data_IF_022718542167
#
_entry.id   IF_022718542167
#
_cell.length_a   1.000
_cell.length_b   1.000
_cell.length_c   1.000
_cell.angle_alpha   90.00
_cell.angle_beta   90.00
_cell.angle_gamma   90.00
#
_symmetry.space_group_name_H-M   'P 1'
#
loop_
_entity.id
_entity.type
_entity.pdbx_description
1 polymer ?
#
# COMPACT_ATOMS: atom_id res chain seq x y z
N UNK A 1 -12.09 3.28 13.97
CA UNK A 1 -11.29 3.18 12.94
C UNK A 1 -11.09 4.25 11.76
N UNK A 2 -11.67 5.18 11.64
CA UNK A 2 -12.35 6.09 10.12
C UNK A 2 -11.60 7.32 10.62
N UNK A 3 -11.49 7.83 11.42
CA UNK A 3 -10.36 8.97 12.23
C UNK A 3 -9.07 8.06 12.13
N UNK A 4 -8.44 7.25 12.57
CA UNK A 4 -7.11 6.75 12.64
C UNK A 4 -6.57 6.97 11.04
N UNK A 5 -7.42 6.17 10.10
CA UNK A 5 -7.41 6.10 8.65
C UNK A 5 -7.04 7.38 7.95
N UNK A 6 -8.04 8.41 8.37
CA UNK A 6 -8.08 9.97 7.85
C UNK A 6 -6.23 10.31 8.70
N UNK A 7 -6.32 10.51 9.77
CA UNK A 7 -5.05 10.87 10.31
C UNK A 7 -3.51 10.24 8.83
N UNK A 8 -3.73 8.69 9.15
CA UNK A 8 -2.82 8.05 8.30
C UNK A 8 -2.73 8.56 7.23
N UNK A 9 -3.95 8.90 6.55
CA UNK A 9 -3.73 8.89 5.07
C UNK A 9 -4.01 10.45 4.46
N UNK A 10 -3.91 11.28 5.20
CA UNK A 10 -3.18 12.96 5.32
C UNK A 10 -2.25 13.04 5.27
N UNK A 11 -1.66 12.34 6.74
CA UNK A 11 -0.42 12.23 6.93
C UNK A 11 0.06 12.13 5.80
N UNK A 12 0.65 11.09 5.19
CA UNK A 12 0.81 10.46 4.06
C UNK A 12 1.22 11.51 2.94
N UNK A 13 0.27 12.32 2.66
CA UNK A 13 -0.20 13.05 1.49
C UNK A 13 0.63 14.52 1.69
N UNK A 14 0.76 15.11 2.91
CA UNK A 14 1.44 15.93 3.66
C UNK A 14 3.04 15.76 3.55
N UNK A 15 3.12 14.45 4.17
CA UNK A 15 4.78 14.39 3.98
C UNK A 15 5.49 14.08 3.14
N UNK A 16 4.14 13.40 1.99
CA UNK A 16 4.93 13.86 0.40
C UNK A 16 5.60 14.76 -0.03
N UNK A 17 3.83 15.64 0.34
CA UNK A 17 4.36 17.48 0.09
C UNK A 17 5.34 18.07 0.46
N UNK A 18 5.41 18.16 1.46
CA UNK A 18 6.50 18.35 1.98
C UNK A 18 7.54 18.35 1.74
N UNK A 19 8.16 16.65 1.27
CA UNK A 19 9.15 16.74 0.73
C UNK A 19 9.32 16.84 -0.86
N UNK A 20 8.53 16.94 -1.03
CA UNK A 20 8.05 17.30 -3.06
C UNK A 20 8.42 18.74 -2.86
N UNK A 21 8.11 19.43 -2.10
CA UNK A 21 8.79 21.04 -1.91
C UNK A 21 10.13 21.68 -1.83
N UNK A 22 10.41 20.47 -1.15
CA UNK A 22 11.98 20.49 -1.01
C UNK A 22 13.01 20.56 -2.26
N UNK A 23 12.17 19.77 -3.63
CA UNK A 23 12.98 19.42 -4.89
C UNK A 23 12.92 20.82 -5.51
N UNK A 24 14.04 21.22 -5.35
CA UNK A 24 14.28 22.38 -6.87
C UNK A 24 14.60 21.94 -7.71
N UNK A 25 13.81 22.22 -9.02
CA UNK A 25 14.08 21.90 -10.72
C UNK A 25 15.00 23.22 -11.65
N UNK A 26 15.98 23.16 -11.68
CA UNK A 26 16.48 24.45 -12.12
C UNK A 26 16.66 25.63 -11.72
N UNK A 27 16.66 25.37 -10.16
CA UNK A 27 16.66 26.89 -9.19
C UNK A 27 15.02 27.76 -9.08
N UNK A 28 14.05 26.77 -9.77
CA UNK A 28 12.81 27.18 -9.70
C UNK A 28 12.30 26.24 -8.41
N UNK A 29 11.23 26.86 -7.67
CA UNK A 29 10.08 26.01 -6.98
C UNK A 29 9.14 25.45 -8.03
N UNK A 30 8.73 24.05 -8.27
CA UNK A 30 8.29 23.43 -9.54
C UNK A 30 6.86 23.23 -8.80
N UNK A 31 5.59 23.63 -8.49
CA UNK A 31 4.72 22.98 -8.15
C UNK A 31 4.21 21.51 -8.11
N UNK A 32 4.63 21.48 -9.31
CA UNK A 32 4.32 20.13 -9.86
C UNK A 32 4.47 18.75 -8.70
N UNK A 33 5.54 19.03 -8.20
CA UNK A 33 6.16 17.26 -6.93
C UNK A 33 5.45 17.56 -6.09
N UNK A 34 4.45 19.18 -5.36
CA UNK A 34 3.32 19.36 -4.29
C UNK A 34 1.98 18.96 -4.86
N UNK A 35 1.35 19.51 -6.40
CA UNK A 35 0.52 18.91 -6.79
C UNK A 35 0.03 16.51 -6.84
N UNK A 36 1.00 16.66 -7.45
CA UNK A 36 0.92 15.01 -7.80
C UNK A 36 0.76 13.52 -6.59
N UNK A 37 1.40 14.28 -5.22
CA UNK A 37 0.15 13.12 -4.42
C UNK A 37 -1.37 13.31 -4.14
N UNK A 38 -1.50 14.42 -4.00
CA UNK A 38 -3.02 15.41 -3.83
C UNK A 38 -3.95 14.67 -5.64
N UNK A 39 -3.27 14.21 -6.63
CA UNK A 39 -3.98 13.89 -7.67
C UNK A 39 -3.85 12.61 -7.93
N UNK A 40 -3.22 12.02 -7.15
CA UNK A 40 -3.23 10.26 -6.91
C UNK A 40 -4.27 10.07 -5.95
N UNK A 41 -4.56 10.66 -4.73
CA UNK A 41 -5.07 10.80 -4.01
C UNK A 41 -6.80 10.98 -4.96
N UNK A 42 -6.69 12.16 -5.21
CA UNK A 42 -8.16 12.18 -6.01
C UNK A 42 -8.68 11.51 -7.34
N UNK A 43 -7.66 10.69 -8.09
CA UNK A 43 -7.58 9.59 -8.89
C UNK A 43 -8.31 8.45 -8.20
N UNK A 44 -7.67 7.80 -7.07
CA UNK A 44 -7.97 7.09 -6.24
C UNK A 44 -9.20 6.71 -5.56
N UNK A 45 -9.68 7.78 -4.82
CA UNK A 45 -11.20 7.91 -5.07
C UNK A 45 -11.92 7.42 -5.92
N UNK A 46 -12.02 7.94 -7.27
CA UNK A 46 -12.80 7.66 -8.23
C UNK A 46 -12.49 6.01 -8.87
N UNK A 47 -11.05 5.50 -8.61
CA UNK A 47 -10.68 4.72 -8.70
C UNK A 47 -12.04 3.31 -8.05
N UNK A 48 -11.75 3.41 -6.73
CA UNK A 48 -12.09 3.02 -5.37
C UNK A 48 -13.82 3.04 -5.67
N UNK A 49 -14.60 3.66 -6.19
CA UNK A 49 -15.69 4.22 -6.35
C UNK A 49 -16.13 3.14 -7.54
N UNK A 50 -15.53 3.82 -8.78
CA UNK A 50 -15.49 2.50 -10.00
C UNK A 50 -15.22 0.95 -9.37
N UNK A 51 -14.72 0.98 -8.72
CA UNK A 51 -14.23 -0.83 -7.77
C UNK A 51 -15.27 -0.98 -6.95
N UNK A 52 -15.76 -0.24 -6.53
CA UNK A 52 -17.29 -0.86 -5.82
C UNK A 52 -18.20 -1.46 -6.49
N UNK A 53 -18.81 -0.65 -7.71
CA UNK A 53 -19.62 -1.77 -8.36
C UNK A 53 -19.21 -2.63 -9.44
N UNK A 54 -18.00 -3.20 -8.86
CA UNK A 54 -17.26 -4.31 -9.63
C UNK A 54 -17.33 -5.94 -8.73
N UNK A 55 -17.69 -5.48 -7.17
CA UNK A 55 -17.60 -6.32 -6.06
C UNK A 55 -19.32 -7.41 -6.11
N UNK A 56 -19.08 -7.86 -6.91
CA UNK A 56 -20.14 -9.09 -6.85
C UNK A 56 -20.39 -9.97 -6.43
N UNK A 57 -20.71 -10.35 -5.48
CA UNK A 57 -20.99 -12.19 -4.79
C UNK A 57 -22.29 -12.45 -5.21
N UNK A 58 -21.52 -14.18 -5.59
CA UNK A 58 -22.86 -15.00 -5.84
C UNK A 58 -23.39 -15.69 -4.34
N UNK A 59 -24.82 -16.28 -4.76
CA UNK A 59 -25.29 -16.80 -3.88
C UNK A 59 -24.61 -17.96 -2.98
N UNK A 60 -24.24 -18.21 -2.41
CA UNK A 60 -22.87 -18.87 -2.01
C UNK A 60 -21.85 -19.09 -1.93
N UNK A 61 -21.52 -17.85 -2.23
CA UNK A 61 -20.12 -17.48 -2.32
C UNK A 61 -19.43 -16.74 -1.20
N UNK A 62 -18.28 -16.48 -1.02
CA UNK A 62 -17.35 -15.92 -0.18
C UNK A 62 -17.30 -14.67 -0.20
N UNK A 63 -17.41 -13.82 0.57
CA UNK A 63 -17.94 -12.27 0.47
C UNK A 63 -16.33 -11.68 0.01
N UNK A 64 -15.35 -12.34 1.02
CA UNK A 64 -13.76 -11.81 1.22
C UNK A 64 -13.04 -11.87 0.19
N UNK A 65 -13.36 -12.91 -0.89
CA UNK A 65 -12.83 -13.55 -2.01
C UNK A 65 -13.43 -11.84 -2.78
N UNK A 66 -14.66 -11.68 -2.98
CA UNK A 66 -15.60 -10.64 -4.07
C UNK A 66 -14.66 -9.13 -3.56
N UNK A 67 -14.62 -9.11 -1.83
CA UNK A 67 -14.12 -7.74 -1.42
C UNK A 67 -12.57 -7.62 -2.47
N UNK A 68 -11.68 -9.06 -2.00
CA UNK A 68 -10.43 -8.89 -2.22
C UNK A 68 -10.17 -8.72 -3.82
N UNK A 69 -11.23 -9.34 -4.72
CA UNK A 69 -11.63 -9.13 -5.87
C UNK A 69 -11.59 -7.54 -6.64
N UNK A 70 -12.74 -6.81 -6.15
CA UNK A 70 -12.34 -5.60 -6.10
C UNK A 70 -11.52 -4.63 -6.07
N UNK A 71 -10.91 -4.68 -4.62
CA UNK A 71 -9.46 -3.89 -4.23
C UNK A 71 -8.17 -4.25 -4.95
N UNK A 72 -8.27 -5.37 -5.57
CA UNK A 72 -6.79 -5.99 -6.90
C UNK A 72 -7.51 -4.97 -7.95
N UNK A 73 -8.65 -5.17 -8.66
CA UNK A 73 -8.57 -4.38 -10.03
C UNK A 73 -8.70 -2.75 -9.53
N UNK A 74 -9.31 -2.75 -8.29
CA UNK A 74 -9.29 -0.83 -8.39
C UNK A 74 -7.66 -0.68 -8.49
N UNK A 75 -7.00 -1.31 -7.38
CA UNK A 75 -5.05 -0.94 -7.31
C UNK A 75 -4.78 -1.32 -9.00
N UNK A 76 -5.21 -1.94 -9.93
CA UNK A 76 -4.84 -2.72 -10.86
C UNK A 76 -4.75 -1.67 -11.77
N UNK A 77 -6.17 -0.70 -11.69
CA UNK A 77 -6.44 0.42 -12.78
C UNK A 77 -6.02 1.75 -12.65
N UNK A 78 -5.47 1.53 -11.00
CA UNK A 78 -4.96 2.89 -10.29
C UNK A 78 -3.44 2.75 -11.08
N UNK A 79 -2.26 1.69 -11.04
CA UNK A 79 -1.34 1.69 -11.14
C UNK A 79 -1.37 2.07 -12.49
N UNK A 80 -2.07 2.39 -14.01
CA UNK A 80 -2.23 2.90 -15.05
C UNK A 80 -2.48 4.23 -15.07
N UNK A 81 -3.20 4.59 -14.36
CA UNK A 81 -3.76 6.00 -13.95
C UNK A 81 -2.29 6.87 -13.58
N UNK A 82 -1.77 5.98 -12.36
CA UNK A 82 -0.55 6.79 -11.81
C UNK A 82 0.71 7.07 -12.78
N UNK A 83 0.17 5.91 -13.70
CA UNK A 83 1.46 6.32 -15.15
C UNK A 83 1.35 6.96 -15.25
N UNK A 84 0.25 7.67 -16.27
CA UNK A 84 -0.01 8.77 -17.21
C UNK A 84 -0.15 10.06 -15.80
N UNK A 85 0.23 10.10 -14.91
CA UNK A 85 -0.20 11.32 -14.13
C UNK A 85 1.39 11.36 -14.34
N UNK A 86 2.30 11.08 -13.42
CA UNK A 86 3.39 10.96 -13.10
C UNK A 86 4.24 11.13 -14.97
N UNK A 87 4.23 10.49 -15.48
CA UNK A 87 4.29 11.04 -16.99
C UNK A 87 4.05 12.70 -17.61
N UNK A 88 2.88 13.22 -16.96
CA UNK A 88 2.41 14.29 -17.77
C UNK A 88 3.12 15.33 -16.70
N UNK A 89 2.82 14.85 -15.56
CA UNK A 89 3.40 16.10 -14.45
C UNK A 89 5.00 16.33 -13.94
N UNK A 90 5.64 15.74 -14.29
CA UNK A 90 6.99 15.10 -13.68
C UNK A 90 7.61 15.59 -14.70
N UNK A 91 8.71 16.59 -14.77
CA UNK A 91 9.58 16.29 -15.48
C UNK A 91 10.75 15.08 -15.60
N UNK A 92 11.25 14.54 -16.79
CA UNK A 92 12.16 13.56 -16.76
C UNK A 92 13.50 13.40 -16.29
N UNK A 93 14.27 14.76 -15.93
CA UNK A 93 14.61 14.78 -14.59
C UNK A 93 14.80 15.71 -13.60
N UNK A 94 15.37 15.39 -12.92
CA UNK A 94 14.99 16.55 -11.25
C UNK A 94 16.32 16.09 -10.18
N UNK A 95 16.80 16.84 -9.62
CA UNK A 95 18.42 17.15 -9.20
C UNK A 95 17.28 17.12 -7.96
N UNK A 96 17.79 16.29 -6.32
CA UNK A 96 17.81 16.58 -5.48
C UNK A 96 19.09 16.28 -4.71
N UNK A 97 19.80 17.61 -4.03
CA UNK A 97 20.94 17.45 -2.82
C UNK A 97 21.59 16.95 -3.62
N UNK A 98 22.09 17.41 -5.38
CA UNK A 98 23.61 16.69 -6.03
C UNK A 98 22.95 15.68 -6.84
N UNK A 99 22.10 14.93 -6.54
CA UNK A 99 21.53 13.40 -7.16
C UNK A 99 20.38 13.64 -7.70
N UNK A 100 20.82 12.75 -9.50
CA UNK A 100 19.95 13.21 -10.61
C UNK A 100 18.75 12.23 -10.18
N UNK A 101 17.62 12.55 -10.32
CA UNK A 101 16.63 11.60 -10.07
C UNK A 101 15.10 11.85 -11.13
N UNK A 102 14.85 10.59 -12.09
CA UNK A 102 14.15 10.00 -12.79
C UNK A 102 12.52 9.85 -12.78
N UNK A 103 11.41 10.75 -13.10
CA UNK A 103 10.49 10.39 -12.85
C UNK A 103 9.85 8.86 -12.98
N UNK A 104 10.63 7.83 -13.63
CA UNK A 104 10.19 6.73 -13.65
C UNK A 104 10.73 6.31 -11.84
N UNK A 105 11.77 6.69 -11.58
CA UNK A 105 11.78 6.15 -10.10
C UNK A 105 10.88 5.93 -9.37
N UNK A 106 10.38 7.78 -9.37
CA UNK A 106 9.14 7.95 -8.68
C UNK A 106 7.69 7.40 -8.81
N UNK A 107 7.73 6.46 -10.13
CA UNK A 107 6.82 5.66 -10.10
C UNK A 107 6.86 4.56 -10.05
N UNK A 108 7.82 3.68 -9.87
CA UNK A 108 8.30 2.30 -9.55
C UNK A 108 8.16 2.88 -7.53
N UNK A 109 8.65 3.54 -7.35
CA UNK A 109 8.43 3.74 -5.66
C UNK A 109 7.21 3.93 -5.37
N UNK A 110 6.25 4.64 -5.96
CA UNK A 110 5.00 4.59 -5.81
C UNK A 110 4.34 2.82 -5.68
N UNK A 111 4.69 1.83 -6.61
CA UNK A 111 4.26 0.98 -7.54
C UNK A 111 4.82 0.16 -6.16
N UNK A 112 6.30 -0.01 -5.90
CA UNK A 112 6.71 -0.60 -4.85
C UNK A 112 5.80 -0.62 -3.22
N UNK A 113 5.28 1.11 -2.68
CA UNK A 113 4.60 1.09 -1.84
C UNK A 113 3.25 0.35 -2.07
N UNK A 114 2.71 0.50 -3.30
CA UNK A 114 1.27 -0.34 -3.57
C UNK A 114 1.08 -1.79 -3.12
N UNK A 115 2.34 -2.53 -4.08
CA UNK A 115 2.38 -4.02 -3.76
C UNK A 115 2.77 -3.91 -2.46
N UNK A 116 3.83 -3.73 -1.69
CA UNK A 116 3.72 -3.62 0.19
C UNK A 116 2.46 -4.06 0.60
N UNK A 117 1.41 -2.68 0.76
CA UNK A 117 0.16 -2.30 1.18
C UNK A 117 -0.59 -3.46 0.77
N UNK A 118 -0.87 -4.28 -0.68
CA UNK A 118 -1.39 -5.21 -0.75
C UNK A 118 -1.12 -6.50 -0.36
N UNK A 119 0.43 -6.93 -0.17
CA UNK A 119 0.83 -8.05 0.52
C UNK A 119 0.79 -8.07 1.68
N UNK A 120 0.80 -7.32 2.61
CA UNK A 120 0.09 -6.72 3.99
C UNK A 120 -1.36 -7.22 4.38
N UNK A 121 -1.64 -6.93 3.22
CA UNK A 121 -3.23 -7.45 3.69
C UNK A 121 -3.79 -8.57 3.33
N UNK A 122 -3.09 -9.45 2.01
CA UNK A 122 -3.03 -10.67 1.85
C UNK A 122 -2.79 -11.33 3.26
N UNK A 123 -1.70 -11.03 3.71
CA UNK A 123 -1.11 -11.91 5.32
C UNK A 123 -1.69 -11.94 6.64
N UNK A 124 -2.58 -10.45 6.30
CA UNK A 124 -3.26 -10.47 7.27
C UNK A 124 -4.76 -11.37 7.32
N UNK A 125 -4.74 -11.02 5.88
CA UNK A 125 -6.15 -11.94 5.52
C UNK A 125 -5.77 -13.71 5.58
N UNK A 126 -4.88 -13.92 5.88
CA UNK A 126 -4.57 -15.53 6.12
C UNK A 126 -4.61 -15.38 7.72
N UNK A 127 -3.88 -15.09 8.19
CA UNK A 127 -3.45 -14.91 9.69
C UNK A 127 -4.97 -14.93 10.23
N UNK A 128 -6.15 -13.77 9.64
CA UNK A 128 -7.56 -13.45 10.64
C UNK A 128 -8.67 -14.22 9.87
N UNK A 129 -8.59 -14.66 8.68
CA UNK A 129 -9.89 -15.10 7.70
C UNK A 129 -10.35 -16.61 8.15
N UNK A 130 -11.45 -16.45 8.48
CA UNK A 130 -11.92 -18.42 8.80
C UNK A 130 -11.62 -19.38 7.65
N UNK A 131 -11.70 -20.74 8.45
CA UNK A 131 -10.88 -21.85 7.44
C UNK A 131 -9.60 -21.21 6.65
N UNK A 132 -8.64 -20.70 7.56
CA UNK A 132 -7.45 -20.88 7.13
C UNK A 132 -6.46 -21.41 8.58
N UNK A 133 -5.39 -22.09 7.75
CA UNK A 133 -4.21 -23.00 8.87
C UNK A 133 -3.97 -22.11 10.02
N UNK A 134 -3.61 -20.96 10.06
CA UNK A 134 -3.85 -20.50 11.56
C UNK A 134 -4.81 -20.31 12.12
N UNK A 135 -5.89 -19.68 11.90
CA UNK A 135 -7.23 -19.93 12.23
C UNK A 135 -7.81 -21.25 12.94
N UNK A 136 -7.65 -22.02 12.46
CA UNK A 136 -7.88 -23.38 12.51
C UNK A 136 -7.23 -24.13 13.81
N UNK A 137 -5.95 -23.72 13.70
CA UNK A 137 -5.11 -23.83 14.80
C UNK A 137 -5.45 -23.90 15.90
N UNK A 138 -6.16 -22.57 16.15
CA UNK A 138 -6.44 -21.80 17.31
C UNK A 138 -7.75 -22.43 17.67
N UNK A 139 -8.27 -22.89 16.93
CA UNK A 139 -10.25 -23.46 17.07
C UNK A 139 -9.96 -24.79 17.38
N UNK A 140 -9.09 -25.82 17.10
CA UNK A 140 -8.35 -26.95 17.40
C UNK A 140 -7.91 -26.71 19.57
N UNK A 141 -7.05 -25.65 19.27
CA UNK A 141 -7.07 -25.50 20.84
C UNK A 141 -8.42 -25.01 21.77
N UNK A 142 -9.23 -24.50 21.37
CA UNK A 142 -10.58 -24.42 22.21
C UNK A 142 -11.07 -25.77 22.46
N UNK A 143 -10.55 -27.26 22.07
CA UNK A 143 -11.01 -27.90 22.27
C UNK A 143 -10.50 -28.74 23.93
N UNK A 144 -9.22 -28.11 23.78
CA UNK A 144 -8.32 -28.40 25.46
C UNK A 144 -8.39 -27.67 26.33
N UNK A 145 -9.20 -26.58 26.37
CA UNK A 145 -9.48 -25.05 27.44
C UNK A 145 -9.58 -23.88 26.91
N UNK A 146 -9.86 -23.24 27.89
CA UNK A 146 -9.69 -21.26 27.48
C UNK A 146 -8.40 -21.42 27.61
N UNK A 147 -7.67 -21.57 28.46
CA UNK A 147 -6.11 -21.30 28.55
C UNK A 147 -5.51 -21.59 27.09
N UNK A 148 -5.39 -22.53 26.81
CA UNK A 148 -4.58 -23.41 25.72
C UNK A 148 -5.28 -22.65 24.56
N UNK A 149 -5.98 -21.78 24.58
CA UNK A 149 -7.16 -21.05 23.47
C UNK A 149 -6.33 -19.79 22.98
N UNK A 150 -5.88 -19.44 24.26
CA UNK A 150 -5.53 -17.77 24.69
C UNK A 150 -3.99 -17.59 24.24
N UNK A 151 -3.65 -18.86 24.75
CA UNK A 151 -1.64 -18.82 24.67
C UNK A 151 -1.87 -19.10 23.13
N UNK A 152 -2.47 -20.24 21.87
CA UNK A 152 -2.30 -20.18 20.86
C UNK A 152 -2.45 -18.73 20.10
N UNK A 153 -3.95 -18.40 20.83
CA UNK A 153 -3.55 -16.99 19.64
C UNK A 153 -3.19 -16.16 20.25
N UNK A 154 -2.18 -15.76 20.82
CA UNK A 154 -1.44 -15.07 21.27
C UNK A 154 -0.06 -15.71 20.22
N UNK A 155 0.16 -17.01 20.58
CA UNK A 155 1.28 -17.34 20.05
C UNK A 155 1.14 -17.45 18.21
N UNK A 156 0.47 -17.09 17.17
CA UNK A 156 -0.24 -16.61 16.11
C UNK A 156 -0.14 -15.20 15.76
N UNK A 157 -0.48 -14.58 16.60
CA UNK A 157 -0.83 -13.10 16.97
C UNK A 157 0.59 -12.90 17.02
N UNK A 158 1.64 -13.02 17.59
CA UNK A 158 2.98 -12.53 17.48
C UNK A 158 3.92 -12.98 16.31
N UNK A 159 3.48 -14.67 15.67
CA UNK A 159 3.78 -15.16 14.75
C UNK A 159 3.29 -14.08 13.47
N UNK A 160 2.19 -13.14 12.92
CA UNK A 160 1.37 -12.63 12.01
C UNK A 160 2.58 -11.67 11.83
N UNK A 161 2.96 -11.39 12.77
CA UNK A 161 4.04 -9.62 12.87
C UNK A 161 4.44 -9.83 11.70
N UNK A 162 5.78 -11.09 11.95
CA UNK A 162 7.07 -11.06 10.84
C UNK A 162 7.03 -10.60 9.64
N UNK A 163 5.77 -11.58 9.06
CA UNK A 163 6.03 -10.93 7.66
C UNK A 163 5.56 -10.05 7.16
N UNK A 164 4.81 -9.30 7.89
CA UNK A 164 4.70 -7.89 7.01
C UNK A 164 5.48 -7.09 7.65
N UNK A 165 6.37 -7.20 9.15
CA UNK A 165 7.98 -6.63 9.18
C UNK A 165 8.51 -6.40 7.65
N UNK A 166 8.81 -7.78 7.75
CA UNK A 166 9.95 -8.15 6.76
C UNK A 166 9.86 -7.63 4.96
N UNK A 167 8.11 -7.17 4.75
CA UNK A 167 7.12 -6.50 3.74
C UNK A 167 8.24 -4.99 4.17
N UNK A 168 7.87 -4.50 4.63
CA UNK A 168 8.50 -2.82 4.98
C UNK A 168 9.63 -2.92 4.75
N UNK A 169 10.49 -3.69 5.44
CA UNK A 169 12.40 -4.25 5.91
C UNK A 169 12.61 -3.68 4.42
N UNK A 170 11.66 -4.58 3.43
CA UNK A 170 12.96 -5.20 2.05
C UNK A 170 11.70 -3.56 1.19
N UNK A 171 10.73 -3.09 1.44
CA UNK A 171 10.05 -2.46 0.41
C UNK A 171 10.83 -1.26 0.41
N UNK A 172 11.19 -0.56 2.11
CA UNK A 172 12.09 0.68 2.14
C UNK A 172 13.69 0.58 1.36
N UNK A 173 14.36 -0.73 1.61
CA UNK A 173 15.57 -1.18 1.02
C UNK A 173 15.85 -1.34 -0.46
N UNK A 174 14.57 -1.51 -0.74
CA UNK A 174 13.92 -1.67 -2.34
C UNK A 174 14.53 -0.08 -3.11
N UNK A 175 13.49 0.84 -2.26
CA UNK A 175 13.56 1.78 -2.94
C UNK A 175 14.62 3.06 -2.64
N UNK A 176 15.61 2.66 -1.65
CA UNK A 176 16.83 3.37 -1.37
C UNK A 176 17.85 2.70 -2.27
N UNK A 177 17.98 1.63 -2.65
CA UNK A 177 18.69 0.98 -3.97
C UNK A 177 18.75 1.13 -5.36
N UNK A 178 17.05 1.30 -5.58
CA UNK A 178 16.37 1.25 -6.75
C UNK A 178 16.70 3.01 -7.14
N UNK A 179 16.57 4.16 -6.22
CA UNK A 179 17.10 5.75 -6.19
C UNK A 179 18.43 5.90 -6.43
N UNK A 180 19.50 5.07 -5.99
CA UNK A 180 20.91 4.90 -5.69
C UNK A 180 21.13 4.75 -7.05
N UNK A 181 20.27 3.60 -8.60
CA UNK A 181 20.79 2.86 -9.35
C UNK A 181 19.88 4.02 -10.32
N UNK A 182 19.45 4.73 -9.78
CA UNK A 182 18.79 5.77 -11.20
C UNK A 182 19.37 6.88 -11.32
N UNK A 183 20.42 7.57 -10.36
CA UNK A 183 21.28 8.53 -10.34
C UNK A 183 22.44 8.66 -11.68
#
# INVERSE_FOLDING_TARGET
MGADLFESYVGSIIGSMVLGASIVVMGGFDISFVILPLLIAASGIIMSIVGTFLVVVKEGGNPQKALNKGEFISSFILIGVIYFLIQNILPVNFTLNGLSYTNTGVFISTIIGLFAGLGIGVITEHYTGTHTSPTDSIVKQSLTGPATNIIAGLGVGMQSTAIPILIISASIIGLTNLQAYMV
#
